data_IF_131640006690
#
_entry.id   IF_131640006690
#
_cell.length_a   1.000
_cell.length_b   1.000
_cell.length_c   1.000
_cell.angle_alpha   90.00
_cell.angle_beta   90.00
_cell.angle_gamma   90.00
#
_symmetry.space_group_name_H-M   'P 1'
#
loop_
_entity.id
_entity.type
_entity.pdbx_description
1 polymer ?
#
# COMPACT_ATOMS: atom_id res chain seq x y z
N UNK A 1 1.22 -10.11 -13.41
CA UNK A 1 0.47 -11.36 -13.32
C UNK A 1 0.07 -12.25 -14.74
N UNK A 2 0.16 -13.53 -14.83
CA UNK A 2 -0.34 -14.00 -16.43
C UNK A 2 -1.61 -13.49 -16.13
N UNK A 3 -2.48 -13.35 -17.23
CA UNK A 3 -4.27 -12.99 -17.98
C UNK A 3 -5.10 -14.03 -17.23
N UNK A 4 -4.13 -15.61 -17.38
CA UNK A 4 -5.53 -16.41 -16.40
C UNK A 4 -5.43 -16.64 -14.88
N UNK A 5 -4.77 -15.79 -14.16
CA UNK A 5 -4.56 -15.13 -12.62
C UNK A 5 -5.57 -13.90 -12.18
N UNK A 6 -5.98 -13.28 -13.25
CA UNK A 6 -6.95 -11.71 -13.21
C UNK A 6 -8.23 -12.69 -12.50
N UNK A 7 -8.73 -13.16 -12.55
CA UNK A 7 -9.82 -14.13 -11.97
C UNK A 7 -10.04 -14.39 -10.35
N UNK A 8 -8.64 -14.81 -10.13
CA UNK A 8 -8.07 -14.87 -8.46
C UNK A 8 -8.49 -13.37 -7.90
N UNK A 9 -8.32 -12.11 -8.27
CA UNK A 9 -8.50 -11.07 -7.84
C UNK A 9 -9.77 -10.30 -7.60
N UNK A 10 -10.47 -10.43 -8.28
CA UNK A 10 -11.75 -10.58 -8.49
C UNK A 10 -12.78 -11.38 -7.34
N UNK A 11 -13.00 -10.85 -6.27
CA UNK A 11 -13.65 -11.33 -5.11
C UNK A 11 -14.57 -12.19 -5.44
N UNK A 12 -14.83 -13.22 -5.72
CA UNK A 12 -16.03 -14.91 -6.39
C UNK A 12 -16.98 -14.69 -5.08
N UNK A 13 -16.32 -14.53 -3.95
CA UNK A 13 -17.06 -14.81 -2.58
C UNK A 13 -16.46 -14.07 -1.51
N UNK A 14 -17.59 -14.12 -0.67
CA UNK A 14 -17.21 -13.28 0.88
C UNK A 14 -16.04 -14.22 1.70
N UNK A 15 -15.10 -13.49 2.13
CA UNK A 15 -14.44 -14.36 3.52
C UNK A 15 -15.43 -14.83 4.45
N UNK A 16 -14.80 -16.08 5.05
CA UNK A 16 -15.55 -16.87 6.19
C UNK A 16 -16.03 -16.31 7.03
N UNK A 17 -16.96 -15.88 7.76
CA UNK A 17 -17.53 -14.61 8.91
C UNK A 17 -16.08 -15.13 10.48
N UNK A 18 -15.91 -16.40 10.45
CA UNK A 18 -14.84 -16.56 11.25
C UNK A 18 -13.73 -15.37 11.28
N UNK A 19 -13.42 -15.75 10.03
CA UNK A 19 -12.18 -15.02 9.50
C UNK A 19 -12.27 -13.49 9.87
N UNK A 20 -13.13 -13.02 9.72
CA UNK A 20 -13.78 -11.73 9.86
C UNK A 20 -13.59 -10.97 10.81
N UNK A 21 -14.27 -11.78 12.18
CA UNK A 21 -14.13 -11.47 13.49
C UNK A 21 -12.78 -11.70 14.01
N UNK A 22 -12.06 -13.06 13.49
CA UNK A 22 -10.78 -12.80 14.10
C UNK A 22 -9.88 -11.27 13.57
N UNK A 23 -9.58 -11.12 12.31
CA UNK A 23 -9.47 -9.96 11.34
C UNK A 23 -9.49 -8.75 12.26
N UNK A 24 -11.22 -8.48 12.71
CA UNK A 24 -11.79 -7.25 13.46
C UNK A 24 -11.14 -7.13 14.73
N UNK A 25 -10.68 -8.33 15.59
CA UNK A 25 -10.09 -8.17 17.19
C UNK A 25 -8.62 -7.83 16.31
N UNK A 26 -8.01 -8.40 16.06
CA UNK A 26 -6.60 -8.17 15.03
C UNK A 26 -6.15 -6.50 15.33
N UNK A 27 -7.24 -5.94 13.89
CA UNK A 27 -7.57 -4.27 14.02
C UNK A 27 -7.85 -3.53 15.49
N UNK A 28 -8.62 -4.11 15.71
CA UNK A 28 -9.01 -3.36 17.30
C UNK A 28 -8.01 -3.49 18.04
N UNK A 29 -6.94 -4.84 18.29
CA UNK A 29 -5.93 -4.66 19.18
C UNK A 29 -4.47 -3.51 18.62
N UNK A 30 -4.44 -4.07 17.32
CA UNK A 30 -3.53 -3.16 16.45
C UNK A 30 -4.21 -1.04 16.65
N UNK A 31 -5.55 -0.72 16.40
CA UNK A 31 -5.71 0.54 17.08
C UNK A 31 -5.11 0.83 18.39
N UNK A 32 -5.83 0.05 19.20
CA UNK A 32 -5.27 0.31 20.53
C UNK A 32 -3.88 0.80 21.17
N UNK A 33 -3.19 -0.51 20.36
CA UNK A 33 -1.55 -0.01 20.46
C UNK A 33 -1.14 1.53 19.75
N UNK A 34 -1.76 1.79 18.61
CA UNK A 34 -1.60 2.66 18.37
C UNK A 34 -1.81 3.90 18.76
N UNK A 35 -2.99 3.96 19.55
CA UNK A 35 -3.48 4.92 20.60
C UNK A 35 -2.18 4.86 21.83
N UNK A 36 -2.01 3.76 22.15
CA UNK A 36 -1.38 4.11 23.59
C UNK A 36 0.30 4.27 23.26
N UNK A 37 0.71 4.53 21.81
CA UNK A 37 1.93 4.97 21.50
C UNK A 37 1.71 6.60 20.61
N UNK A 38 0.11 6.92 21.41
CA UNK A 38 -0.05 8.57 21.23
C UNK A 38 -0.61 9.09 19.98
N UNK A 39 -0.76 7.83 19.00
CA UNK A 39 -1.51 8.29 17.91
C UNK A 39 -3.36 8.59 17.34
N UNK A 40 -3.43 9.66 17.17
CA UNK A 40 -5.11 9.61 16.64
C UNK A 40 -5.32 9.05 15.62
N UNK A 41 -6.24 7.83 16.47
CA UNK A 41 -6.51 6.76 14.84
C UNK A 41 -7.94 6.93 14.38
N UNK A 42 -8.35 7.19 13.10
CA UNK A 42 -9.56 7.14 12.60
C UNK A 42 -9.50 6.22 12.23
N UNK A 43 -11.11 5.43 11.89
CA UNK A 43 -11.40 4.52 11.82
C UNK A 43 -12.59 4.15 10.34
N UNK A 44 -12.62 3.16 9.33
CA UNK A 44 -13.72 3.57 8.49
C UNK A 44 -15.55 3.16 9.18
N UNK A 45 -16.02 3.79 8.54
CA UNK A 45 -17.94 3.49 9.31
C UNK A 45 -17.96 1.80 9.33
N UNK A 46 -18.63 1.42 10.59
CA UNK A 46 -18.97 0.21 10.63
C UNK A 46 -20.36 -0.09 9.75
N UNK A 47 -20.96 0.26 9.49
CA UNK A 47 -22.55 0.28 9.39
C UNK A 47 -22.46 0.28 7.26
N UNK A 48 -21.28 -0.68 6.73
CA UNK A 48 -21.22 -0.50 5.15
C UNK A 48 -21.70 -2.00 4.88
N UNK A 49 -22.82 -2.17 4.30
CA UNK A 49 -23.24 -3.48 3.72
C UNK A 49 -21.77 -3.52 2.39
N UNK A 50 -20.81 -3.75 2.69
CA UNK A 50 -19.88 -4.44 1.15
C UNK A 50 -20.85 -5.02 0.58
N UNK A 51 -21.51 -5.86 0.55
CA UNK A 51 -22.19 -6.82 -0.37
C UNK A 51 -22.82 -6.34 -0.89
N UNK A 52 -23.78 -5.30 -0.49
CA UNK A 52 -24.82 -4.52 -0.98
C UNK A 52 -23.94 -3.40 -2.20
N UNK A 53 -23.13 -3.42 -2.16
CA UNK A 53 -21.70 -2.45 -2.75
C UNK A 53 -21.16 -2.82 -3.73
N UNK A 54 -21.08 -4.28 -3.66
CA UNK A 54 -19.82 -4.67 -4.64
C UNK A 54 -18.88 -5.07 -4.33
N UNK A 55 -18.57 -4.08 -3.33
CA UNK A 55 -17.77 -3.83 -2.29
C UNK A 55 -16.12 -4.88 -1.63
N UNK A 56 -15.04 -4.92 -1.92
CA UNK A 56 -14.13 -5.66 -0.94
C UNK A 56 -14.10 -5.26 0.29
N UNK A 57 -13.52 -4.68 1.11
CA UNK A 57 -13.28 -4.18 2.23
C UNK A 57 -12.68 -2.82 2.45
N UNK A 58 -12.78 -2.45 3.57
CA UNK A 58 -12.74 -0.94 3.95
C UNK A 58 -11.24 -0.92 4.93
N UNK A 59 -11.01 -2.75 5.15
CA UNK A 59 -9.71 -2.89 5.96
C UNK A 59 -8.15 -2.41 5.86
N UNK A 60 -8.17 -2.12 4.38
CA UNK A 60 -6.54 -1.70 3.40
C UNK A 60 -6.51 -0.80 2.65
N UNK A 61 -7.06 0.68 3.74
CA UNK A 61 -7.14 2.41 2.84
C UNK A 61 -5.74 3.04 2.71
N UNK A 62 -4.48 2.20 2.56
CA UNK A 62 -3.40 2.68 2.43
C UNK A 62 -3.32 2.57 0.77
N UNK A 63 -4.06 1.47 0.24
CA UNK A 63 -3.91 1.39 -1.27
C UNK A 63 -5.47 2.65 -2.12
N UNK A 64 -6.37 3.09 -1.70
CA UNK A 64 -7.14 4.20 -1.43
C UNK A 64 -6.92 5.71 -1.34
N UNK A 65 -5.60 5.84 -0.27
CA UNK A 65 -5.56 7.57 0.01
C UNK A 65 -4.27 7.31 0.14
N UNK A 66 -3.64 8.95 -0.92
CA UNK A 66 -2.34 9.07 -0.39
C UNK A 66 -1.91 10.61 -0.01
N UNK A 67 -1.77 10.56 1.01
CA UNK A 67 -1.24 11.56 2.05
C UNK A 67 0.31 12.39 1.41
N UNK A 68 0.04 13.59 0.58
CA UNK A 68 1.33 14.10 0.70
C UNK A 68 1.68 16.02 1.40
N UNK A 69 2.32 16.15 1.76
CA UNK A 69 1.98 17.41 2.53
C UNK A 69 0.86 17.49 3.13
N UNK A 70 0.36 18.81 2.51
CA UNK A 70 -1.15 19.47 2.71
C UNK A 70 -2.74 18.45 1.81
N UNK A 71 -2.17 17.89 1.03
CA UNK A 71 -3.03 17.05 -0.16
C UNK A 71 -3.23 15.70 0.19
N UNK A 72 -4.71 15.09 0.30
CA UNK A 72 -4.74 13.47 0.19
C UNK A 72 -5.03 13.39 -1.32
N UNK A 73 -4.99 12.63 -1.98
CA UNK A 73 -5.95 12.23 -2.88
C UNK A 73 -6.32 10.86 -3.11
N UNK A 74 -7.46 10.74 -3.39
CA UNK A 74 -7.82 9.75 -3.37
C UNK A 74 -7.81 9.11 -4.80
N UNK A 75 -7.79 7.42 -4.75
CA UNK A 75 -6.66 6.60 -5.68
C UNK A 75 -8.16 6.33 -7.10
N UNK A 76 -7.38 6.23 -8.02
CA UNK A 76 -8.17 5.80 -9.30
C UNK A 76 -7.53 4.25 -9.50
N UNK A 77 -8.75 3.48 -8.15
CA UNK A 77 -8.64 1.92 -8.79
C UNK A 77 -8.66 1.25 -10.32
N UNK A 78 -7.77 0.44 -10.23
CA UNK A 78 -7.98 -0.37 -11.57
C UNK A 78 -9.05 -1.31 -11.59
N UNK A 79 -9.87 -1.88 -10.34
CA UNK A 79 -10.82 -2.56 -10.12
C UNK A 79 -11.93 -2.47 -9.26
N UNK A 80 -13.27 -2.09 -10.22
CA UNK A 80 -14.57 -1.71 -9.87
C UNK A 80 -15.09 -2.07 -8.66
N UNK A 81 -14.29 -2.95 -8.40
CA UNK A 81 -15.32 -4.03 -6.93
C UNK A 81 -14.40 -3.02 -5.76
N UNK A 82 -13.10 -2.16 -6.41
CA UNK A 82 -12.76 -0.89 -5.03
C UNK A 82 -13.32 0.07 -5.07
N UNK A 83 -14.16 0.81 -5.59
CA UNK A 83 -14.55 2.27 -5.90
C UNK A 83 -15.40 2.61 -4.58
N UNK A 84 -16.13 2.09 -4.31
CA UNK A 84 -17.04 2.31 -2.94
C UNK A 84 -15.95 2.36 -1.31
N UNK A 85 -14.76 1.49 -1.70
CA UNK A 85 -14.35 1.46 -0.30
C UNK A 85 -13.99 2.55 0.58
N UNK A 86 -13.77 3.90 -0.40
CA UNK A 86 -13.02 5.29 -0.33
C UNK A 86 -14.03 6.24 0.20
N UNK A 87 -15.19 5.42 -0.99
CA UNK A 87 -16.50 6.91 -0.86
C UNK A 87 -17.40 6.34 0.30
N UNK A 88 -17.79 5.08 0.53
CA UNK A 88 -18.62 4.37 1.34
C UNK A 88 -17.68 4.39 2.64
N UNK A 89 -16.87 3.69 3.18
CA UNK A 89 -15.90 3.58 4.38
C UNK A 89 -15.32 4.78 4.88
N UNK A 90 -15.26 5.63 4.08
CA UNK A 90 -13.79 6.93 4.76
C UNK A 90 -14.76 8.09 4.36
N UNK A 91 -16.07 8.31 3.86
CA UNK A 91 -16.62 9.63 3.32
C UNK A 91 -16.65 10.55 4.65
N UNK A 92 -17.28 9.90 6.04
CA UNK A 92 -17.30 10.40 7.46
C UNK A 92 -15.57 11.23 7.64
N UNK A 93 -15.05 10.27 7.66
CA UNK A 93 -13.32 11.60 7.65
C UNK A 93 -12.85 12.16 6.66
N UNK A 94 -13.11 11.79 5.48
CA UNK A 94 -12.51 12.49 4.09
C UNK A 94 -13.69 14.23 4.43
N UNK A 95 -15.18 14.02 4.93
CA UNK A 95 -15.99 15.07 5.30
C UNK A 95 -15.08 16.07 6.62
N UNK A 96 -15.06 15.31 7.83
CA UNK A 96 -14.16 15.96 8.50
C UNK A 96 -12.98 16.87 8.03
N UNK A 97 -11.93 16.18 7.61
CA UNK A 97 -11.13 16.67 6.70
C UNK A 97 -10.99 17.96 5.83
N UNK A 98 -11.79 17.35 5.22
CA UNK A 98 -12.78 18.90 4.15
C UNK A 98 -12.63 20.03 5.04
N UNK A 99 -12.92 20.02 6.36
CA UNK A 99 -13.43 21.32 7.06
C UNK A 99 -11.80 22.24 7.22
N UNK A 100 -10.50 21.23 7.33
CA UNK A 100 -9.25 21.66 7.80
C UNK A 100 -9.25 22.16 6.55
N UNK A 101 -9.27 24.14 5.93
CA UNK A 101 -8.85 24.41 4.95
C UNK A 101 -7.28 24.54 5.20
N UNK A 102 -6.25 23.78 5.17
CA UNK A 102 -5.21 23.43 5.51
C UNK A 102 -5.03 22.49 4.79
N UNK A 103 -6.22 21.62 4.47
CA UNK A 103 -6.06 19.81 3.66
C UNK A 103 -6.59 20.66 2.62
N UNK A 104 -5.69 19.94 1.46
CA UNK A 104 -6.55 19.63 0.24
C UNK A 104 -6.75 18.39 -0.31
N UNK A 105 -7.97 17.84 -0.39
CA UNK A 105 -8.93 16.80 -0.67
C UNK A 105 -9.14 16.76 -2.42
N UNK A 106 -8.16 15.49 -3.21
CA UNK A 106 -8.40 15.54 -4.20
C UNK A 106 -9.03 14.55 -4.89
N UNK A 107 -10.42 14.52 -4.98
CA UNK A 107 -11.01 13.53 -5.46
C UNK A 107 -10.80 12.74 -6.97
N UNK A 108 -11.27 11.60 -6.95
CA UNK A 108 -11.12 10.69 -8.44
C UNK A 108 -12.28 11.22 -8.97
N UNK A 109 -11.47 11.04 -10.28
CA UNK A 109 -12.76 11.70 -11.60
C UNK A 109 -13.86 11.05 -11.25
N UNK A 110 -14.67 11.69 -11.89
CA UNK A 110 -16.38 11.06 -11.99
C UNK A 110 -16.42 9.79 -12.68
N UNK A 111 -15.87 9.78 -13.80
CA UNK A 111 -15.33 8.69 -14.57
C UNK A 111 -14.69 8.04 -14.32
N UNK A 112 -13.90 7.62 -13.47
CA UNK A 112 -12.92 7.11 -13.43
C UNK A 112 -13.02 5.44 -13.45
N UNK A 113 -14.27 5.08 -13.81
CA UNK A 113 -14.49 3.29 -13.38
C UNK A 113 -15.77 3.23 -14.87
N UNK A 114 -15.43 4.48 -15.88
CA UNK A 114 -16.60 4.21 -17.13
C UNK A 114 -16.06 3.17 -17.84
N UNK A 115 -14.86 2.84 -17.98
CA UNK A 115 -13.93 1.70 -19.18
C UNK A 115 -13.53 0.91 -18.55
N UNK A 116 -13.25 -0.23 -18.94
CA UNK A 116 -12.46 -1.54 -18.45
C UNK A 116 -11.29 -1.57 -18.76
N UNK A 117 -10.36 -1.40 -17.65
CA UNK A 117 -9.02 -1.56 -18.10
C UNK A 117 -8.31 -2.82 -18.20
N UNK A 118 -8.95 -3.77 -18.37
CA UNK A 118 -8.33 -4.89 -18.77
C UNK A 118 -8.34 -5.09 -20.25
N UNK A 119 -7.41 -5.39 -20.70
CA UNK A 119 -7.06 -6.22 -21.75
C UNK A 119 -7.33 -7.88 -22.07
N UNK A 120 -8.53 -7.80 -22.69
CA UNK A 120 -9.47 -9.46 -22.55
C UNK A 120 -8.36 -10.09 -24.29
N UNK A 121 -7.92 -9.25 -25.04
CA UNK A 121 -7.39 -9.96 -26.20
C UNK A 121 -5.38 -9.80 -26.81
N UNK A 122 -5.43 -8.48 -26.61
CA UNK A 122 -3.92 -8.45 -26.79
C UNK A 122 -3.09 -6.87 -25.36
N UNK A 123 -2.52 -7.80 -24.76
CA UNK A 123 -1.72 -7.58 -23.54
C UNK A 123 -0.31 -6.78 -24.53
N UNK A 124 0.08 -7.64 -25.52
CA UNK A 124 1.37 -7.69 -26.09
C UNK A 124 1.34 -6.66 -27.19
N UNK A 125 -0.06 -5.58 -26.98
CA UNK A 125 0.24 -4.27 -28.18
C UNK A 125 -0.07 -3.12 -27.76
N UNK A 126 0.39 -3.14 -26.24
CA UNK A 126 -0.23 -1.90 -25.75
C UNK A 126 1.02 -1.16 -25.28
N UNK A 127 1.67 -0.44 -26.63
CA UNK A 127 2.43 0.65 -26.91
C UNK A 127 2.65 1.38 -25.91
N UNK A 128 4.29 1.59 -25.48
CA UNK A 128 5.31 2.71 -25.44
C UNK A 128 5.23 3.32 -24.03
N UNK A 129 4.85 2.83 -22.70
CA UNK A 129 4.24 3.83 -21.47
C UNK A 129 4.62 2.69 -20.31
N UNK A 130 5.80 2.21 -20.56
CA UNK A 130 6.09 1.31 -19.08
C UNK A 130 5.50 0.15 -19.03
N UNK A 131 4.72 0.06 -20.30
CA UNK A 131 4.26 -2.07 -19.89
C UNK A 131 5.04 -2.62 -21.05
N UNK A 132 6.19 -3.21 -20.42
CA UNK A 132 7.53 -3.87 -21.20
C UNK A 132 6.77 -5.21 -21.42
N UNK A 133 6.14 -5.16 -22.80
CA UNK A 133 5.75 -6.14 -23.51
C UNK A 133 4.64 -6.86 -23.30
N UNK A 134 3.74 -6.35 -22.14
CA UNK A 134 2.02 -6.44 -21.88
C UNK A 134 2.51 -7.21 -21.01
N UNK A 135 3.71 -6.36 -20.16
CA UNK A 135 3.71 -7.22 -18.61
C UNK A 135 2.44 -7.00 -17.48
N UNK A 136 1.69 -5.92 -17.74
CA UNK A 136 0.80 -5.54 -17.27
C UNK A 136 -0.52 -6.00 -17.77
N UNK A 137 -1.79 -6.42 -16.64
CA UNK A 137 -3.22 -6.52 -17.09
C UNK A 137 -3.84 -5.46 -17.28
N UNK A 138 -3.71 -4.27 -17.07
CA UNK A 138 -4.27 -2.66 -17.00
C UNK A 138 -3.55 -2.23 -18.71
N UNK A 139 -4.33 -1.65 -19.19
CA UNK A 139 -4.06 -0.59 -20.39
C UNK A 139 -4.18 0.66 -19.72
N UNK A 140 -4.18 1.90 -20.79
CA UNK A 140 -3.71 3.36 -20.63
C UNK A 140 -4.76 4.34 -20.93
N UNK A 141 -5.82 3.48 -21.13
CA UNK A 141 -6.95 4.40 -21.78
C UNK A 141 -7.81 5.13 -20.75
N UNK A 142 -7.22 5.23 -19.21
CA UNK A 142 -7.96 6.21 -18.51
C UNK A 142 -6.56 5.93 -17.02
N UNK A 143 -6.59 6.82 -16.04
CA UNK A 143 -5.43 7.05 -15.21
C UNK A 143 -6.36 5.61 -14.19
N UNK A 144 -5.43 5.20 -13.64
CA UNK A 144 -5.33 4.18 -12.69
C UNK A 144 -4.17 4.13 -11.83
N UNK A 145 -4.25 4.13 -10.33
CA UNK A 145 -3.00 3.57 -9.41
C UNK A 145 -3.89 3.15 -8.33
N UNK A 146 -3.18 2.36 -7.26
CA UNK A 146 -3.19 2.10 -6.04
C UNK A 146 -2.27 3.23 -5.08
N UNK A 147 -2.62 3.82 -3.98
CA UNK A 147 -1.96 5.14 -3.50
C UNK A 147 -0.51 3.98 -2.88
N UNK A 148 -0.79 2.20 -2.36
CA UNK A 148 0.35 1.58 -1.94
C UNK A 148 1.66 1.06 -3.10
N UNK A 149 1.45 1.47 -3.95
CA UNK A 149 2.69 1.63 -5.25
C UNK A 149 3.29 3.18 -5.31
N UNK A 150 2.97 3.88 -4.07
CA UNK A 150 4.44 5.04 -3.77
C UNK A 150 4.78 5.09 -2.40
N UNK A 151 5.79 5.32 -2.54
CA UNK A 151 6.47 5.50 -0.82
C UNK A 151 7.15 6.47 -0.95
N UNK A 152 7.46 7.66 0.02
CA UNK A 152 7.79 9.13 -0.30
C UNK A 152 8.46 8.71 0.77
N UNK A 153 10.10 9.81 -0.19
CA UNK A 153 11.14 10.05 0.65
C UNK A 153 11.72 11.38 0.67
N UNK A 154 11.07 11.92 1.59
CA UNK A 154 10.85 13.40 1.86
C UNK A 154 10.02 14.22 0.78
N UNK A 155 10.82 14.67 -0.17
CA UNK A 155 9.94 15.34 -1.78
C UNK A 155 10.11 14.23 -2.53
N UNK A 156 10.75 13.54 -2.62
CA UNK A 156 10.66 12.43 -4.11
C UNK A 156 9.82 11.28 -3.69
N UNK A 157 8.96 10.71 -4.38
CA UNK A 157 8.20 10.03 -4.41
C UNK A 157 8.21 8.75 -5.38
N UNK A 158 9.22 7.69 -4.44
CA UNK A 158 9.62 6.35 -5.63
C UNK A 158 8.26 5.33 -5.61
N UNK A 159 7.76 5.27 -6.99
CA UNK A 159 6.85 4.73 -7.36
C UNK A 159 7.15 3.80 -8.29
N UNK A 160 6.47 2.94 -8.34
CA UNK A 160 6.11 1.65 -9.84
C UNK A 160 4.87 1.48 -10.57
N UNK A 161 5.13 1.04 -11.87
CA UNK A 161 4.36 0.18 -12.69
C UNK A 161 3.75 -1.20 -12.54
N UNK A 162 2.83 -1.49 -11.98
CA UNK A 162 1.79 -3.00 -11.85
C UNK A 162 1.05 -3.03 -12.30
N UNK A 163 0.33 -4.11 -11.42
CA UNK A 163 -1.11 -4.54 -12.20
C UNK A 163 -2.21 -3.68 -12.17
N UNK A 164 -1.97 -2.71 -11.09
CA UNK A 164 -3.05 -2.06 -10.25
C UNK A 164 -2.73 -0.24 -10.65
N UNK A 165 -1.32 0.11 -11.31
CA UNK A 165 -0.76 1.48 -11.52
C UNK A 165 0.04 1.32 -13.11
N UNK A 166 -1.07 2.04 -13.61
CA UNK A 166 -0.23 2.66 -15.15
C UNK A 166 0.34 4.20 -14.87
N UNK A 167 0.64 4.29 -16.41
CA UNK A 167 1.53 5.33 -16.74
C UNK A 167 0.47 7.01 -16.61
N UNK A 168 -1.01 6.86 -17.06
CA UNK A 168 -2.00 7.79 -17.12
C UNK A 168 -2.10 7.73 -15.94
N UNK A 169 -2.08 6.45 -14.38
CA UNK A 169 -2.13 6.83 -13.19
C UNK A 169 -1.04 8.18 -12.57
N UNK A 170 0.05 7.44 -12.87
CA UNK A 170 1.47 8.33 -12.79
C UNK A 170 1.30 9.64 -12.85
N UNK A 171 1.20 10.13 -13.82
CA UNK A 171 0.78 11.04 -14.77
C UNK A 171 -0.06 12.22 -13.95
N UNK A 172 -1.48 11.59 -13.47
CA UNK A 172 -2.37 11.78 -12.49
C UNK A 172 -2.12 12.30 -11.21
N UNK A 173 -1.30 11.69 -10.62
CA UNK A 173 -0.71 11.72 -9.17
C UNK A 173 0.43 12.27 -9.47
N UNK A 174 1.30 12.86 -10.22
CA UNK A 174 2.38 13.65 -10.92
C UNK A 174 1.65 15.29 -11.02
N UNK A 175 0.57 15.61 -11.52
CA UNK A 175 -0.30 16.85 -11.62
C UNK A 175 -1.04 17.16 -10.44
N UNK A 176 -1.44 16.37 -9.62
CA UNK A 176 -1.90 16.67 -8.21
C UNK A 176 -1.11 16.68 -7.72
N UNK A 177 -0.08 16.44 -6.87
CA UNK A 177 1.45 16.76 -5.84
C UNK A 177 1.06 18.33 -5.89
N UNK A 178 1.66 18.55 -4.77
CA UNK A 178 1.62 19.66 -4.31
C UNK A 178 3.52 20.33 -4.70
N UNK A 179 3.55 21.21 -4.88
CA UNK A 179 4.53 22.34 -5.46
C UNK A 179 6.27 21.61 -4.79
N UNK A 180 7.03 21.25 -5.04
CA UNK A 180 8.10 20.79 -4.72
C UNK A 180 8.34 19.17 -4.45
N UNK A 181 6.92 17.91 -4.66
CA UNK A 181 7.60 16.80 -4.85
C UNK A 181 7.57 16.90 -6.46
N UNK A 182 8.13 15.16 -6.63
CA UNK A 182 8.54 14.78 -7.65
C UNK A 182 8.26 13.16 -7.63
N UNK A 183 8.01 12.47 -8.65
CA UNK A 183 8.23 11.08 -8.90
C UNK A 183 8.97 10.81 -9.88
N UNK A 184 9.87 9.48 -9.35
CA UNK A 184 10.71 8.51 -9.65
C UNK A 184 10.16 7.58 -9.95
N UNK A 185 10.09 6.51 -10.99
CA UNK A 185 10.08 5.32 -11.30
C UNK A 185 11.06 4.21 -10.67
N UNK A 186 10.48 3.33 -9.96
CA UNK A 186 11.31 1.91 -9.72
C UNK A 186 11.39 1.03 -10.43
N UNK A 187 12.27 0.27 -11.42
CA UNK A 187 12.34 -0.47 -12.04
C UNK A 187 12.20 -2.05 -10.99
N UNK A 188 11.28 -2.59 -11.42
CA UNK A 188 10.80 -3.80 -10.27
C UNK A 188 10.54 -5.04 -10.99
N UNK A 189 11.48 -5.83 -10.73
CA UNK A 189 11.99 -7.60 -11.57
C UNK A 189 10.65 -8.35 -10.87
N UNK A 190 9.26 -7.93 -10.60
CA UNK A 190 8.49 -8.94 -10.41
C UNK A 190 7.14 -8.96 -11.49
N UNK A 191 6.84 -9.97 -12.34
CA UNK A 191 5.67 -10.86 -12.86
C UNK A 191 4.47 -10.22 -12.21
N UNK A 192 4.39 -10.60 -10.78
CA UNK A 192 3.11 -9.84 -9.93
C UNK A 192 3.15 -8.79 -9.08
N UNK A 193 3.96 -7.80 -9.84
CA UNK A 193 4.35 -6.55 -9.11
C UNK A 193 2.86 -5.93 -8.64
N UNK A 194 2.57 -5.51 -7.23
CA UNK A 194 1.24 -5.08 -7.06
C UNK A 194 1.62 -4.44 -5.37
N UNK A 195 1.50 -3.32 -4.95
CA UNK A 195 2.12 -2.65 -4.12
C UNK A 195 3.97 -2.49 -3.83
N UNK A 196 4.45 -1.05 -3.93
CA UNK A 196 5.78 -1.62 -3.72
C UNK A 196 6.12 -1.27 -1.75
N UNK A 197 5.36 -0.89 -1.66
CA UNK A 197 5.01 -1.06 0.08
C UNK A 197 5.38 -2.66 0.59
N UNK A 198 5.29 -3.68 -0.41
CA UNK A 198 5.49 -5.22 0.04
C UNK A 198 7.02 -5.39 -0.45
N UNK A 199 7.66 -4.39 -1.09
CA UNK A 199 9.24 -4.44 -1.65
C UNK A 199 10.10 -3.57 -0.79
N UNK A 200 9.32 -2.45 -0.98
CA UNK A 200 10.70 -1.66 -0.15
C UNK A 200 10.16 -0.91 1.52
N UNK A 201 10.96 -1.11 2.57
CA UNK A 201 10.40 -0.87 3.68
C UNK A 201 11.83 0.25 4.27
N UNK A 202 11.39 1.54 4.44
CA UNK A 202 12.28 2.36 5.11
C UNK A 202 11.84 2.37 6.77
N UNK A 203 12.68 2.22 7.31
CA UNK A 203 12.48 1.61 8.84
C UNK A 203 12.98 3.00 9.27
N UNK A 204 14.14 3.76 8.38
CA UNK A 204 14.53 5.13 9.32
C UNK A 204 15.04 5.68 8.22
N UNK A 205 15.34 7.78 8.24
CA UNK A 205 15.80 8.06 7.46
C UNK A 205 17.44 7.50 7.17
N UNK A 206 17.84 7.35 6.22
CA UNK A 206 19.64 6.55 6.07
C UNK A 206 19.35 5.27 5.59
N UNK A 207 18.38 4.26 6.53
CA UNK A 207 18.18 2.92 6.49
C UNK A 207 16.86 2.38 5.66
N UNK A 208 16.88 1.83 4.69
CA UNK A 208 15.98 0.98 3.69
C UNK A 208 16.33 -0.48 3.99
N UNK A 209 15.05 -0.90 4.10
CA UNK A 209 14.99 -2.85 3.92
C UNK A 209 14.50 -2.76 2.40
N UNK A 210 14.82 -3.94 1.75
CA UNK A 210 14.21 -4.37 0.73
C UNK A 210 14.15 -5.70 0.46
N UNK A 211 13.26 -5.88 -0.64
CA UNK A 211 13.25 -7.82 -1.20
C UNK A 211 14.08 -7.70 -2.23
N UNK A 212 14.89 -8.69 -2.21
CA UNK A 212 16.21 -8.96 -2.88
C UNK A 212 15.70 -9.80 -3.90
N UNK A 213 14.53 -10.24 -4.28
CA UNK A 213 13.97 -10.74 -5.53
C UNK A 213 13.62 -9.82 -6.25
N UNK A 214 13.08 -8.97 -5.53
CA UNK A 214 12.50 -8.01 -7.05
C UNK A 214 12.99 -6.64 -7.25
N UNK A 215 14.22 -6.72 -6.36
CA UNK A 215 14.59 -5.36 -6.93
C UNK A 215 16.46 -5.37 -6.58
N UNK A 216 17.31 -4.79 -7.06
CA UNK A 216 18.77 -4.81 -6.61
C UNK A 216 19.18 -3.46 -5.61
N UNK A 217 20.18 -3.71 -5.07
CA UNK A 217 20.93 -2.55 -4.73
C UNK A 217 21.22 -1.72 -6.25
N UNK A 218 21.84 -2.01 -6.76
CA UNK A 218 22.54 -1.15 -7.98
C UNK A 218 21.02 -0.80 -8.45
N UNK A 219 19.81 -1.41 -8.69
CA UNK A 219 18.65 -0.55 -9.38
C UNK A 219 18.31 1.03 -8.06
N UNK A 220 18.39 0.22 -6.88
CA UNK A 220 17.82 1.91 -5.78
C UNK A 220 18.78 2.80 -5.96
N UNK A 221 20.35 2.03 -6.21
CA UNK A 221 21.73 3.55 -6.40
C UNK A 221 21.28 4.23 -7.65
N UNK A 222 20.18 3.80 -8.55
CA UNK A 222 19.98 5.12 -9.73
C UNK A 222 18.56 6.49 -9.10
N UNK A 223 18.49 5.91 -7.71
CA UNK A 223 17.96 6.88 -7.25
C UNK A 223 18.63 7.80 -6.25
N UNK A 224 18.99 9.47 -6.49
CA UNK A 224 19.58 10.33 -6.44
C UNK A 224 19.28 10.52 -4.28
N UNK A 225 18.22 10.19 -4.14
CA UNK A 225 17.57 10.17 -2.92
C UNK A 225 17.77 9.09 -1.61
N UNK A 226 18.23 8.28 -2.44
CA UNK A 226 18.85 6.81 -1.34
C UNK A 226 20.70 7.38 -1.59
N UNK A 227 20.83 8.27 -2.46
CA UNK A 227 22.44 8.20 -2.30
C UNK A 227 22.76 8.42 -0.69
N UNK A 228 23.61 7.56 -0.42
CA UNK A 228 24.22 7.62 1.15
C UNK A 228 23.18 6.57 2.30
N UNK A 229 22.55 5.94 1.65
CA UNK A 229 21.54 5.10 2.48
C UNK A 229 22.01 3.86 2.61
N UNK A 230 21.47 3.31 3.91
CA UNK A 230 22.37 1.66 4.32
C UNK A 230 20.96 0.98 3.62
N UNK A 231 21.52 0.45 2.45
CA UNK A 231 20.25 -0.60 1.87
C UNK A 231 20.90 -1.64 2.21
N UNK A 232 19.58 -2.38 2.90
CA UNK A 232 19.53 -4.15 3.86
C UNK A 232 18.51 -4.62 3.05
N UNK A 233 19.11 -5.71 1.83
CA UNK A 233 18.12 -6.49 1.45
C UNK A 233 17.42 -7.63 2.67
N UNK A 234 16.43 -7.87 2.73
CA UNK A 234 15.81 -8.72 3.63
C UNK A 234 16.32 -10.24 3.68
N UNK A 235 17.08 -10.92 4.59
CA UNK A 235 17.71 -11.90 5.22
C UNK A 235 17.48 -13.13 5.07
N UNK A 236 16.42 -13.14 5.32
CA UNK A 236 15.61 -14.24 5.49
C UNK A 236 14.74 -14.92 4.30
N UNK A 237 14.15 -16.27 4.20
CA UNK A 237 13.43 -16.74 3.37
C UNK A 237 11.85 -16.86 4.05
N UNK A 238 11.30 -15.62 3.86
CA UNK A 238 10.08 -15.40 5.09
C UNK A 238 9.19 -16.81 5.50
N UNK A 239 9.12 -17.71 6.50
CA UNK A 239 8.42 -18.74 6.67
C UNK A 239 7.43 -18.90 6.27
N UNK A 240 6.64 -19.84 5.67
CA UNK A 240 5.33 -20.17 5.04
C UNK A 240 4.08 -19.77 6.55
N UNK A 241 3.06 -19.34 6.18
CA UNK A 241 2.25 -18.82 6.95
C UNK A 241 1.08 -20.45 6.69
N UNK A 242 1.17 -20.69 7.83
CA UNK A 242 0.03 -22.16 7.73
C UNK A 242 -1.54 -21.36 8.40
N UNK A 243 -1.38 -20.64 8.93
CA UNK A 243 -3.24 -20.45 9.47
C UNK A 243 -2.72 -18.52 9.73
N UNK A 244 -4.14 -18.33 9.79
CA UNK A 244 -5.40 -18.60 9.46
C UNK A 244 -5.35 -19.31 7.49
N UNK A 245 -6.70 -19.25 7.19
CA UNK A 245 -6.53 -19.98 6.05
C UNK A 245 -5.87 -19.16 5.00
N UNK A 246 -5.13 -18.89 4.07
CA UNK A 246 -4.24 -17.86 3.41
C UNK A 246 -5.15 -18.10 1.89
N UNK A 247 -6.26 -16.56 1.97
CA UNK A 247 -6.90 -16.33 0.92
C UNK A 247 -5.91 -15.10 -0.09
N UNK A 248 -5.52 -14.30 0.12
CA UNK A 248 -4.85 -13.36 -0.32
C UNK A 248 -3.31 -12.69 0.51
N UNK A 249 -3.09 -13.97 0.98
CA UNK A 249 -1.64 -13.46 1.32
C UNK A 249 -0.26 -13.68 0.65
N UNK A 250 1.45 -12.91 1.45
CA UNK A 250 2.33 -13.30 0.50
C UNK A 250 2.89 -13.53 1.89
N UNK A 251 3.71 -14.49 2.13
CA UNK A 251 4.87 -14.67 3.12
C UNK A 251 5.75 -13.32 3.03
N UNK A 252 5.67 -12.47 1.65
CA UNK A 252 6.59 -10.98 1.86
C UNK A 252 5.69 -9.98 3.22
N UNK A 253 4.42 -10.29 3.17
CA UNK A 253 3.97 -9.29 4.11
C UNK A 253 4.46 -8.85 5.46
N UNK A 254 5.96 -9.42 5.56
CA UNK A 254 6.71 -9.01 7.07
C UNK A 254 7.36 -7.91 6.23
N UNK A 255 7.28 -7.58 5.10
CA UNK A 255 8.02 -6.26 4.57
C UNK A 255 6.65 -5.33 5.15
N UNK A 256 5.75 -5.23 4.33
CA UNK A 256 4.54 -4.42 4.85
C UNK A 256 4.29 -3.68 6.19
N UNK A 257 5.26 -3.83 6.99
CA UNK A 257 5.23 -3.54 8.10
C UNK A 257 5.57 -1.72 8.72
N UNK A 258 4.35 -1.51 9.56
CA UNK A 258 4.22 0.10 9.89
C UNK A 258 5.33 0.91 10.92
N UNK A 259 6.16 1.58 10.40
CA UNK A 259 7.20 2.03 10.79
C UNK A 259 6.76 3.65 11.17
N UNK A 260 6.82 3.51 12.98
CA UNK A 260 5.87 4.66 13.89
C UNK A 260 7.05 6.17 13.36
N UNK A 261 7.60 6.18 13.86
CA UNK A 261 8.52 7.48 14.40
C UNK A 261 10.36 7.25 14.00
N UNK A 262 10.63 6.02 13.28
CA UNK A 262 12.22 5.94 12.59
C UNK A 262 12.95 5.21 14.08
N UNK A 263 12.23 4.93 15.15
CA UNK A 263 12.57 4.14 16.13
C UNK A 263 11.81 3.19 16.46
N UNK A 264 10.00 2.92 16.18
CA UNK A 264 9.53 1.70 16.50
C UNK A 264 9.07 1.71 15.34
N UNK A 265 8.75 -0.32 15.38
CA UNK A 265 7.92 -0.72 13.52
C UNK A 265 7.20 -1.73 14.52
N UNK A 266 5.69 -1.52 13.63
CA UNK A 266 4.84 -2.88 14.31
C UNK A 266 5.14 -3.89 13.41
N UNK A 267 5.29 -5.34 13.76
CA UNK A 267 5.39 -6.68 13.46
C UNK A 267 4.37 -7.13 13.98
N UNK A 268 4.34 -8.57 12.86
CA UNK A 268 3.43 -9.75 13.10
C UNK A 268 4.07 -10.38 14.48
N UNK A 269 3.64 -10.45 15.65
CA UNK A 269 3.53 -11.14 16.84
C UNK A 269 4.37 -12.29 16.61
N UNK A 270 4.24 -13.10 15.64
CA UNK A 270 5.06 -14.64 15.65
C UNK A 270 5.92 -14.90 14.43
N UNK A 271 6.57 -13.49 13.96
CA UNK A 271 7.53 -13.18 12.87
C UNK A 271 8.56 -12.80 13.74
N UNK A 272 9.17 -14.00 14.74
CA UNK A 272 10.34 -13.88 15.36
C UNK A 272 11.41 -13.68 15.03
N UNK A 273 11.95 -14.20 13.89
CA UNK A 273 13.05 -13.42 13.16
C UNK A 273 13.46 -12.04 12.98
N UNK A 274 12.50 -11.75 12.09
CA UNK A 274 12.25 -10.62 11.21
C UNK A 274 12.17 -9.79 12.64
N UNK A 275 11.31 -9.76 13.91
CA UNK A 275 11.66 -9.09 14.78
C UNK A 275 12.67 -8.74 15.15
N UNK A 276 13.63 -9.81 15.75
CA UNK A 276 14.87 -10.04 16.30
C UNK A 276 15.80 -9.30 15.12
N UNK A 277 15.60 -9.18 13.81
CA UNK A 277 16.21 -8.63 13.04
C UNK A 277 16.25 -6.99 13.18
N UNK A 278 15.07 -6.46 12.92
CA UNK A 278 14.65 -5.41 13.13
C UNK A 278 15.40 -4.66 14.37
N UNK A 279 15.34 -5.33 15.48
CA UNK A 279 15.92 -5.18 17.27
C UNK A 279 17.92 -4.64 16.64
N UNK A 280 18.09 -5.86 15.71
CA UNK A 280 19.41 -5.63 15.54
C UNK A 280 19.86 -4.06 15.06
N UNK A 281 18.74 -4.00 13.97
CA UNK A 281 18.65 -2.43 13.25
C UNK A 281 18.93 -1.29 13.74
N UNK A 282 18.58 -1.52 15.36
CA UNK A 282 18.16 -0.27 16.19
C UNK A 282 17.23 -0.29 15.99
N UNK A 283 16.24 -1.24 15.67
CA UNK A 283 14.68 -0.61 15.84
C UNK A 283 13.48 -0.91 17.33
N UNK A 284 13.13 -0.14 17.64
CA UNK A 284 11.80 -1.05 19.24
C UNK A 284 10.44 -1.71 18.12
N UNK A 285 10.47 -2.90 18.33
CA UNK A 285 9.78 -3.79 17.75
C UNK A 285 8.58 -3.75 18.40
N UNK A 286 7.45 -3.36 17.64
CA UNK A 286 5.37 -3.54 18.54
C UNK A 286 4.94 -5.06 18.00
N UNK A 287 5.50 -5.81 18.66
CA UNK A 287 4.65 -7.05 18.03
C UNK A 287 3.15 -6.92 18.54
N UNK A 288 2.32 -7.23 17.00
CA UNK A 288 0.94 -7.88 17.19
C UNK A 288 0.23 -8.62 16.34
N UNK A 289 -0.45 -9.17 16.81
CA UNK A 289 -1.04 -10.27 16.21
C UNK A 289 -1.87 -9.81 15.01
N UNK A 290 -1.31 -10.22 13.94
CA UNK A 290 -2.00 -9.80 12.65
C UNK A 290 -2.73 -10.85 11.34
N UNK A 291 -2.33 -12.18 11.88
CA UNK A 291 -2.09 -13.07 10.63
C UNK A 291 -3.45 -13.38 9.80
N UNK A 292 -4.90 -13.03 10.45
CA UNK A 292 -6.42 -13.04 10.00
C UNK A 292 -6.19 -11.77 9.33
N UNK A 293 -5.58 -10.49 9.38
CA UNK A 293 -5.81 -9.39 8.97
C UNK A 293 -4.51 -9.58 7.21
N UNK A 294 -3.31 -10.26 7.88
CA UNK A 294 -2.90 -10.78 6.42
C UNK A 294 -3.55 -11.73 5.51
N UNK A 295 -4.29 -12.25 6.02
CA UNK A 295 -5.06 -13.46 5.12
C UNK A 295 -5.94 -12.68 4.27
N UNK A 296 -6.63 -11.66 4.17
CA UNK A 296 -7.23 -10.78 3.93
C UNK A 296 -6.50 -9.58 3.26
N UNK A 297 -5.51 -9.31 2.68
CA UNK A 297 -4.43 -9.18 1.59
C UNK A 297 -3.87 -7.89 2.01
N UNK A 298 -3.34 -7.72 2.98
CA UNK A 298 -2.16 -6.65 3.38
C UNK A 298 -1.79 -6.77 5.14
N UNK A 299 -0.90 -6.05 5.20
CA UNK A 299 -0.13 -5.57 6.74
C UNK A 299 -0.24 -4.59 7.13
N UNK A 300 0.34 -4.09 8.42
CA UNK A 300 0.41 -3.18 9.08
C UNK A 300 0.33 -1.78 8.54
N UNK A 301 0.95 -1.60 6.94
CA UNK A 301 1.14 -0.31 6.51
C UNK A 301 -0.04 -0.26 5.38
N UNK A 302 -0.22 -1.35 4.66
CA UNK A 302 -1.77 -1.13 4.04
C UNK A 302 -3.12 -0.98 4.59
N UNK A 303 -2.99 -1.46 6.13
CA UNK A 303 -4.18 -1.41 7.20
C UNK A 303 -4.16 0.16 7.28
N UNK A 304 -3.51 0.79 7.08
CA UNK A 304 -3.28 2.22 7.48
C UNK A 304 -2.75 3.17 6.65
N UNK A 305 -3.22 4.63 6.88
CA UNK A 305 -3.27 6.03 5.84
C UNK A 305 -2.25 7.11 7.01
N UNK A 306 -1.27 7.28 6.54
CA UNK A 306 -0.78 8.63 7.40
C UNK A 306 -1.50 10.31 7.04
N UNK A 307 -2.03 10.76 8.03
CA UNK A 307 -2.82 11.87 7.64
C UNK A 307 -2.00 12.78 8.21
N UNK A 308 -1.51 12.93 9.27
CA UNK A 308 -0.36 13.89 10.26
C UNK A 308 0.81 13.22 10.25
N UNK A 309 1.85 13.56 10.03
CA UNK A 309 3.23 12.91 10.79
C UNK A 309 3.90 14.34 11.78
N UNK A 310 4.06 14.13 12.94
CA UNK A 310 4.68 15.21 13.87
C UNK A 310 6.29 14.96 13.48
N UNK A 311 7.26 16.18 13.19
CA UNK A 311 8.75 16.11 13.00
C UNK A 311 8.99 15.83 14.51
N UNK A 312 9.28 14.53 14.53
CA UNK A 312 10.23 14.34 15.19
C UNK A 312 11.05 13.42 14.87
N UNK A 313 12.13 13.59 14.44
CA UNK A 313 13.14 12.56 13.92
C UNK A 313 13.35 11.37 13.12
N UNK A 314 11.49 11.68 12.40
CA UNK A 314 11.13 11.20 11.31
C UNK A 314 11.42 11.71 9.98
N UNK A 315 12.24 11.36 9.05
CA UNK A 315 11.68 11.79 7.82
C UNK A 315 10.52 12.32 7.31
N UNK A 316 9.97 13.01 5.68
CA UNK A 316 8.92 12.95 5.57
C UNK A 316 8.78 11.72 4.79
N UNK A 317 8.46 9.87 5.35
CA UNK A 317 8.55 9.45 4.53
C UNK A 317 7.12 9.13 4.43
#
# INVERSE_FOLDING_TARGET
MPTQHVNKFIPQNPFPPELILKAEKELDMFASLLENEGVKVYRPTKDVDWLAKEGYTGAMPRDGLMSVGSTLLEACFAWPSRSYEIEVGFSSILQQLALDNNVKIVRRPENSFANTLLDSENSAHTNGNGNRNGQWVINNSRPAFDAADFLRFGRTIIGQYSHVTNQAGVDYVRKNLPAGYEIEILDVNDECAMHIDATLLPLRQGLLVYHPYKVTEQSLRKHDVLAGWDLRPYPFDPPPREYPPLYMTSRWLCLNALVLDGEKVFVEASDVETRQWFESLGMTCIPCPFQHVNSIGGSFHCATVDLVRQKKGCPDM
#
